data_IF_614168507030
#
_entry.id   IF_614168507030
#
_cell.length_a   1.000
_cell.length_b   1.000
_cell.length_c   1.000
_cell.angle_alpha   90.00
_cell.angle_beta   90.00
_cell.angle_gamma   90.00
#
_symmetry.space_group_name_H-M   'P 1'
#
loop_
_entity.id
_entity.type
_entity.pdbx_description
1 polymer ?
#
# COMPACT_ATOMS: atom_id res chain seq x y z
N UNK A 1 -15.43 -8.47 51.37
CA UNK A 1 -15.27 -7.80 50.74
C UNK A 1 -15.31 -8.60 49.52
N UNK A 2 -16.64 -8.62 49.11
CA UNK A 2 -17.07 -9.74 47.77
C UNK A 2 -18.07 -8.76 46.98
N UNK A 3 -18.61 -7.39 46.80
CA UNK A 3 -19.54 -6.85 46.37
C UNK A 3 -18.97 -6.51 45.25
N UNK A 4 -17.62 -5.83 45.04
CA UNK A 4 -17.16 -4.55 44.30
C UNK A 4 -17.00 -5.85 42.61
N UNK A 5 -16.89 -7.30 42.82
CA UNK A 5 -16.66 -7.98 41.29
C UNK A 5 -18.13 -8.09 40.63
N UNK A 6 -19.04 -8.43 41.84
CA UNK A 6 -20.55 -8.43 41.19
C UNK A 6 -20.92 -7.43 39.97
N UNK A 7 -20.48 -6.10 40.65
CA UNK A 7 -20.45 -4.91 39.81
C UNK A 7 -20.26 -4.33 38.74
N UNK A 8 -18.91 -5.01 38.80
CA UNK A 8 -17.34 -4.39 38.15
C UNK A 8 -17.94 -5.73 36.65
N UNK A 9 -18.55 -7.23 36.91
CA UNK A 9 -18.63 -8.30 35.91
C UNK A 9 -20.14 -7.46 35.26
N UNK A 10 -21.17 -6.92 36.27
CA UNK A 10 -22.41 -6.52 35.49
C UNK A 10 -21.72 -5.05 34.59
N UNK A 11 -21.16 -4.25 34.54
CA UNK A 11 -20.67 -3.83 33.80
C UNK A 11 -19.60 -3.97 32.83
N UNK A 12 -19.36 -5.28 32.77
CA UNK A 12 -18.30 -5.42 31.94
C UNK A 12 -19.57 -6.08 30.63
N UNK A 13 -20.28 -7.09 31.23
CA UNK A 13 -21.46 -7.74 30.46
C UNK A 13 -22.33 -6.49 30.04
N UNK A 14 -22.40 -5.73 30.56
CA UNK A 14 -23.39 -4.33 29.84
C UNK A 14 -22.31 -4.36 28.56
N UNK A 15 -21.64 -3.80 28.88
CA UNK A 15 -20.08 -3.10 27.95
C UNK A 15 -20.31 -3.78 26.68
N UNK A 16 -20.17 -5.48 26.98
CA UNK A 16 -20.02 -6.66 26.17
C UNK A 16 -21.54 -6.43 24.56
N UNK A 17 -22.92 -6.23 25.79
CA UNK A 17 -23.99 -6.18 25.12
C UNK A 17 -24.15 -4.97 24.01
N UNK A 18 -23.31 -4.16 24.39
CA UNK A 18 -23.52 -2.56 23.62
C UNK A 18 -22.93 -2.48 22.81
N UNK A 19 -21.67 -2.98 22.94
CA UNK A 19 -20.53 -3.23 21.77
C UNK A 19 -20.71 -4.27 20.79
N UNK A 20 -22.04 -5.44 21.20
CA UNK A 20 -22.60 -6.56 19.88
C UNK A 20 -23.70 -5.72 19.38
N UNK A 21 -24.65 -4.61 20.32
CA UNK A 21 -25.34 -3.92 19.42
C UNK A 21 -24.70 -2.88 18.21
N UNK A 22 -23.95 -2.27 18.48
CA UNK A 22 -23.25 -1.23 17.40
C UNK A 22 -22.62 -2.52 16.52
N UNK A 23 -22.04 -3.48 16.60
CA UNK A 23 -21.71 -4.12 15.44
C UNK A 23 -22.86 -4.72 14.66
N UNK A 24 -23.75 -5.19 15.16
CA UNK A 24 -25.49 -5.94 14.67
C UNK A 24 -25.37 -4.50 13.53
N UNK A 25 -25.67 -3.45 13.89
CA UNK A 25 -25.89 -2.24 13.11
C UNK A 25 -24.99 -1.89 12.02
N UNK A 26 -24.06 -2.26 12.09
CA UNK A 26 -22.72 -2.11 11.52
C UNK A 26 -23.16 -3.87 10.40
N UNK A 27 -23.62 -4.30 10.53
CA UNK A 27 -23.55 -5.64 9.87
C UNK A 27 -24.56 -5.45 8.81
N UNK A 28 -25.59 -4.12 8.60
CA UNK A 28 -26.71 -4.30 7.54
C UNK A 28 -25.85 -3.10 6.72
N UNK A 29 -24.43 -3.75 5.88
CA UNK A 29 -24.32 -3.36 5.04
C UNK A 29 -25.17 -3.88 3.57
N UNK A 30 -25.57 -2.34 2.72
CA UNK A 30 -26.67 -3.03 1.68
C UNK A 30 -25.95 -4.17 0.82
N UNK A 31 -26.34 -5.40 1.01
CA UNK A 31 -25.96 -6.02 0.24
C UNK A 31 -25.67 -5.82 -1.45
N UNK A 32 -24.75 -5.64 -2.23
CA UNK A 32 -25.07 -5.40 -3.41
C UNK A 32 -26.13 -5.82 -4.17
N UNK A 33 -26.63 -4.89 -4.84
CA UNK A 33 -28.09 -4.90 -5.16
C UNK A 33 -27.25 -6.07 -6.64
N UNK A 34 -28.33 -7.43 -6.57
CA UNK A 34 -28.18 -8.25 -7.67
C UNK A 34 -28.12 -7.47 -8.80
N UNK A 35 -27.08 -7.92 -9.67
CA UNK A 35 -26.95 -8.02 -11.36
C UNK A 35 -28.45 -7.20 -12.07
N UNK A 36 -28.84 -6.07 -11.74
CA UNK A 36 -29.68 -6.04 -12.85
C UNK A 36 -29.86 -6.07 -14.15
N UNK A 37 -30.88 -7.02 -14.77
CA UNK A 37 -30.68 -7.40 -16.27
C UNK A 37 -30.56 -6.30 -17.27
N UNK A 38 -29.48 -6.32 -18.08
CA UNK A 38 -29.10 -5.13 -19.20
C UNK A 38 -30.22 -4.69 -19.59
N UNK A 39 -31.00 -2.90 -19.61
CA UNK A 39 -31.97 -3.19 -20.26
C UNK A 39 -31.30 -2.59 -21.67
N UNK A 40 -32.07 -2.63 -22.96
CA UNK A 40 -31.38 -2.20 -23.95
C UNK A 40 -30.76 -0.75 -24.71
N UNK A 41 -29.52 -0.91 -24.99
CA UNK A 41 -29.35 0.36 -25.56
C UNK A 41 -29.57 2.18 -24.99
N UNK A 42 -28.87 1.61 -23.57
CA UNK A 42 -28.83 3.48 -23.40
C UNK A 42 -27.28 4.18 -23.78
N UNK A 43 -26.86 4.57 -24.19
CA UNK A 43 -25.43 5.07 -24.71
C UNK A 43 -24.67 5.43 -23.61
N UNK A 44 -24.04 4.53 -23.73
CA UNK A 44 -23.13 4.17 -21.87
C UNK A 44 -22.16 5.27 -21.72
N UNK A 45 -23.01 6.75 -21.29
CA UNK A 45 -22.06 7.15 -20.86
C UNK A 45 -21.06 6.73 -19.49
N UNK A 46 -19.92 6.22 -19.60
CA UNK A 46 -19.56 5.17 -18.67
C UNK A 46 -19.37 6.33 -17.41
N UNK A 47 -19.94 6.13 -16.54
CA UNK A 47 -20.10 6.45 -15.11
C UNK A 47 -18.51 6.14 -14.50
N UNK A 48 -17.47 6.78 -14.63
CA UNK A 48 -16.40 6.53 -14.96
C UNK A 48 -15.57 7.84 -15.41
N UNK A 49 -14.90 8.11 -14.38
CA UNK A 49 -13.94 9.81 -14.32
C UNK A 49 -13.70 9.40 -16.22
N UNK A 50 -13.21 10.68 -16.97
CA UNK A 50 -12.13 10.74 -18.08
C UNK A 50 -10.81 10.02 -17.51
N UNK A 51 -10.53 9.50 -18.88
CA UNK A 51 -8.85 8.71 -18.45
C UNK A 51 -7.71 9.73 -17.63
N UNK A 52 -8.08 11.13 -18.28
CA UNK A 52 -6.66 12.29 -17.49
C UNK A 52 -7.10 12.39 -16.00
N UNK A 53 -8.77 12.22 -15.45
CA UNK A 53 -8.82 12.19 -14.04
C UNK A 53 -8.67 11.35 -13.29
N UNK A 54 -8.39 10.45 -13.80
CA UNK A 54 -7.54 9.02 -13.00
C UNK A 54 -6.77 9.01 -12.70
N UNK A 55 -6.66 8.47 -11.08
CA UNK A 55 -5.65 8.04 -10.56
C UNK A 55 -4.58 7.27 -11.77
N UNK A 56 -3.37 7.07 -11.97
CA UNK A 56 -2.19 6.32 -12.83
C UNK A 56 -2.32 5.23 -12.24
N UNK A 57 -2.98 3.95 -13.24
CA UNK A 57 -2.43 2.73 -13.03
C UNK A 57 -1.26 2.41 -12.86
N UNK A 58 -0.67 0.94 -12.14
CA UNK A 58 0.58 1.00 -12.86
C UNK A 58 1.46 0.17 -13.47
N UNK A 59 0.54 0.13 -15.20
CA UNK A 59 0.52 -0.04 -16.34
C UNK A 59 0.86 1.64 -17.12
N UNK A 60 0.47 2.51 -16.47
CA UNK A 60 0.99 3.86 -16.79
C UNK A 60 1.79 4.34 -16.42
N UNK A 61 3.04 3.61 -15.60
CA UNK A 61 4.03 4.71 -15.04
C UNK A 61 5.36 3.48 -15.62
N UNK A 62 6.27 3.95 -16.11
CA UNK A 62 7.37 3.15 -15.87
C UNK A 62 7.93 2.48 -14.31
N UNK A 63 7.82 2.89 -13.19
CA UNK A 63 8.07 2.52 -12.37
C UNK A 63 7.87 3.38 -11.48
N UNK A 64 7.66 2.49 -9.86
CA UNK A 64 7.46 3.56 -8.86
C UNK A 64 8.77 3.38 -8.03
N UNK A 65 9.30 4.33 -6.86
CA UNK A 65 10.31 4.57 -6.71
C UNK A 65 10.05 4.81 -4.95
N UNK A 66 11.14 4.53 -4.07
CA UNK A 66 11.21 4.84 -2.65
C UNK A 66 11.89 4.71 -1.93
N UNK A 67 12.23 5.56 -1.13
CA UNK A 67 13.53 5.83 -0.35
C UNK A 67 12.81 4.82 0.99
N UNK A 68 13.99 4.12 1.20
CA UNK A 68 14.70 3.36 2.40
C UNK A 68 15.78 3.76 2.82
N UNK A 69 15.54 4.61 4.32
CA UNK A 69 16.54 5.04 5.12
C UNK A 69 17.00 3.76 6.11
N UNK A 70 16.04 3.10 6.50
CA UNK A 70 16.30 1.60 7.55
C UNK A 70 17.43 0.47 6.82
N UNK A 71 18.20 -0.14 7.50
CA UNK A 71 18.89 -1.31 6.96
C UNK A 71 17.93 -2.32 5.91
N UNK A 72 17.89 -2.59 4.87
CA UNK A 72 17.38 -3.06 4.05
C UNK A 72 17.66 -4.73 4.26
N UNK A 73 16.53 -5.34 5.15
CA UNK A 73 16.86 -6.81 5.36
C UNK A 73 15.88 -7.60 4.74
N UNK A 74 16.97 -8.92 4.28
CA UNK A 74 16.45 -9.58 3.17
C UNK A 74 16.29 -10.99 3.97
N UNK A 75 15.36 -11.74 4.00
CA UNK A 75 15.87 -13.10 4.47
C UNK A 75 16.69 -12.99 5.47
N UNK A 76 16.19 -12.07 6.45
CA UNK A 76 16.95 -12.06 7.34
C UNK A 76 18.47 -11.49 7.76
N UNK A 77 19.36 -11.19 6.38
CA UNK A 77 19.96 -10.78 6.20
C UNK A 77 20.56 -9.20 5.67
N UNK A 78 21.59 -8.66 6.45
CA UNK A 78 20.96 -7.01 6.28
C UNK A 78 21.80 -7.06 4.49
N UNK A 79 21.38 -6.39 3.51
CA UNK A 79 21.53 -6.22 1.91
C UNK A 79 22.72 -5.24 2.42
N UNK A 80 23.53 -5.51 1.62
CA UNK A 80 24.84 -4.03 1.20
C UNK A 80 25.30 -4.20 0.04
N UNK A 81 25.78 -3.10 -0.30
CA UNK A 81 26.09 -2.49 -1.55
C UNK A 81 27.87 -2.90 -1.68
N UNK A 82 28.07 -3.47 -3.31
CA UNK A 82 29.28 -3.74 -3.38
C UNK A 82 30.29 -2.39 -2.34
N UNK A 83 29.94 -1.22 -2.44
CA UNK A 83 30.50 -0.30 -2.04
C UNK A 83 30.82 -0.05 -0.55
N UNK A 84 30.24 -0.81 0.13
CA UNK A 84 29.63 -1.05 1.55
C UNK A 84 28.59 -0.51 2.38
N UNK A 85 27.60 0.14 1.34
CA UNK A 85 26.21 1.37 2.03
C UNK A 85 25.47 0.00 2.01
N UNK A 86 24.97 -0.04 3.23
CA UNK A 86 24.31 -0.76 3.82
C UNK A 86 22.53 -0.34 4.36
N UNK A 87 22.30 0.93 4.28
CA UNK A 87 21.20 1.92 4.45
C UNK A 87 20.93 3.12 3.19
N UNK A 88 20.03 3.41 3.38
CA UNK A 88 19.34 4.83 2.59
C UNK A 88 19.59 4.49 0.96
N UNK A 89 18.57 3.16 0.51
CA UNK A 89 18.76 2.58 -0.37
C UNK A 89 17.13 3.56 -1.08
N UNK A 90 17.59 3.66 -1.95
CA UNK A 90 16.05 4.53 -3.41
C UNK A 90 15.53 2.54 -3.84
N UNK A 91 14.23 2.00 -3.26
CA UNK A 91 14.19 0.81 -3.90
C UNK A 91 13.03 1.19 -5.18
N UNK A 92 13.90 0.74 -6.54
CA UNK A 92 12.56 1.25 -7.56
C UNK A 92 11.60 -0.44 -7.62
N UNK A 93 10.52 -0.12 -8.40
CA UNK A 93 9.54 -1.41 -8.53
C UNK A 93 9.40 -0.93 -9.87
N UNK A 94 10.01 -1.57 -11.11
CA UNK A 94 9.50 -1.38 -12.71
C UNK A 94 8.58 -1.76 -13.12
N UNK A 95 7.94 -1.63 -14.45
CA UNK A 95 6.33 -2.14 -14.48
C UNK A 95 6.35 -3.40 -15.20
N UNK A 96 7.73 -4.15 -15.25
CA UNK A 96 7.89 -5.90 -15.73
C UNK A 96 8.20 -6.54 -14.13
N UNK A 97 7.76 -5.65 -13.13
CA UNK A 97 7.51 -6.39 -11.78
C UNK A 97 8.97 -6.79 -10.89
N UNK A 98 10.18 -6.49 -12.12
CA UNK A 98 11.28 -5.86 -11.32
C UNK A 98 11.34 -5.21 -10.36
N UNK A 99 12.46 -5.33 -8.99
CA UNK A 99 12.56 -4.53 -7.82
C UNK A 99 14.07 -4.22 -8.20
N UNK A 100 14.62 -2.94 -8.18
CA UNK A 100 16.08 -2.62 -8.28
C UNK A 100 16.59 -1.50 -7.14
N UNK A 101 17.46 -1.65 -6.59
CA UNK A 101 17.86 -1.09 -5.42
C UNK A 101 19.17 -0.12 -5.85
N UNK A 102 18.98 1.45 -5.35
CA UNK A 102 20.16 1.74 -5.67
C UNK A 102 20.54 2.34 -4.35
N UNK A 103 21.87 2.61 -4.26
CA UNK A 103 22.64 3.07 -3.13
C UNK A 103 22.75 4.39 -2.97
N UNK A 104 23.39 5.20 -2.13
CA UNK A 104 23.28 6.37 -1.53
C UNK A 104 24.55 7.10 -2.77
N UNK A 105 25.80 6.01 -3.29
CA UNK A 105 27.02 6.13 -4.29
C UNK A 105 26.44 6.06 -5.57
N UNK A 106 25.22 5.90 -6.40
CA UNK A 106 24.46 5.53 -7.45
C UNK A 106 24.70 4.58 -7.89
N UNK A 107 25.42 3.40 -7.30
CA UNK A 107 25.03 2.06 -7.44
C UNK A 107 23.60 1.35 -7.15
N UNK A 108 23.33 0.25 -8.84
CA UNK A 108 21.95 0.20 -9.09
C UNK A 108 22.45 -1.73 -9.09
N UNK A 109 21.53 -2.13 -8.32
CA UNK A 109 21.47 -3.72 -7.98
C UNK A 109 20.39 -4.27 -8.16
N UNK A 110 19.75 -5.49 -9.12
CA UNK A 110 18.38 -5.80 -9.34
C UNK A 110 18.39 -7.06 -8.36
N UNK A 111 17.68 -7.03 -7.50
CA UNK A 111 17.13 -7.78 -6.19
C UNK A 111 16.44 -8.44 -6.63
N UNK A 112 16.75 -10.00 -6.82
CA UNK A 112 15.87 -11.20 -7.47
C UNK A 112 14.87 -11.48 -6.37
N UNK A 113 15.27 -11.16 -4.86
CA UNK A 113 14.53 -11.76 -3.55
C UNK A 113 13.43 -10.84 -3.40
N UNK A 114 13.38 -9.89 -3.78
CA UNK A 114 11.79 -8.78 -3.64
C UNK A 114 11.35 -8.49 -4.93
N UNK A 115 9.83 -8.86 -4.69
CA UNK A 115 9.44 -8.80 -5.37
C UNK A 115 8.19 -7.25 -5.33
N UNK A 116 7.06 -7.47 -6.47
CA UNK A 116 6.31 -6.14 -6.61
C UNK A 116 5.41 -6.46 -4.99
N UNK A 117 5.15 -7.50 -5.00
CA UNK A 117 4.17 -7.67 -3.24
C UNK A 117 5.18 -7.29 -2.43
N UNK A 118 6.42 -7.46 -2.20
CA UNK A 118 6.76 -6.81 -1.17
C UNK A 118 7.35 -5.13 -1.37
N UNK A 119 7.38 -5.10 -2.81
CA UNK A 119 7.28 -3.78 -2.57
C UNK A 119 6.17 -2.34 -2.09
N UNK A 120 4.75 -3.17 -2.61
CA UNK A 120 3.33 -2.76 -2.11
C UNK A 120 3.35 -2.42 -0.51
N UNK A 121 3.49 -3.76 -0.03
CA UNK A 121 3.49 -3.91 1.31
C UNK A 121 4.03 -2.91 2.08
N UNK A 122 5.24 -2.56 1.75
CA UNK A 122 6.18 -1.80 2.69
C UNK A 122 6.62 -0.22 1.83
N UNK A 123 5.80 0.11 0.89
CA UNK A 123 5.08 1.24 0.26
C UNK A 123 4.11 1.81 0.83
N UNK A 124 4.71 3.12 1.03
CA UNK A 124 3.24 4.09 1.37
C UNK A 124 3.19 4.69 0.08
N UNK A 125 1.55 5.21 0.73
CA UNK A 125 0.76 6.23 -0.73
C UNK A 125 1.64 7.02 -1.39
N UNK A 126 1.58 6.90 -3.02
CA UNK A 126 2.31 7.52 -3.55
C UNK A 126 2.19 9.02 -3.41
N UNK A 127 3.41 9.54 -3.27
CA UNK A 127 3.05 11.31 -3.26
C UNK A 127 3.63 12.37 -4.21
N UNK A 128 4.43 11.69 -5.33
CA UNK A 128 4.48 12.27 -6.55
C UNK A 128 4.86 11.53 -7.66
N UNK A 129 4.26 12.05 -8.75
CA UNK A 129 4.72 11.01 -9.91
C UNK A 129 5.33 12.14 -10.54
N UNK A 130 6.46 11.30 -11.15
CA UNK A 130 7.68 11.75 -12.18
C UNK A 130 7.81 11.63 -13.88
N UNK A 131 7.90 12.27 -14.65
CA UNK A 131 8.24 11.95 -15.96
C UNK A 131 9.54 10.97 -16.32
N UNK A 132 10.43 10.97 -15.53
CA UNK A 132 11.60 10.16 -15.86
C UNK A 132 12.52 9.94 -14.12
N UNK A 133 12.98 8.81 -14.67
CA UNK A 133 14.23 8.76 -13.34
C UNK A 133 14.99 9.87 -12.80
N UNK A 134 15.56 10.76 -13.25
CA UNK A 134 16.48 11.62 -12.91
C UNK A 134 15.70 12.66 -12.01
N UNK A 135 14.44 12.71 -12.47
CA UNK A 135 13.32 13.84 -12.02
C UNK A 135 12.66 13.20 -10.45
N UNK A 136 12.89 11.87 -10.37
CA UNK A 136 12.02 11.17 -8.88
C UNK A 136 13.28 11.32 -8.10
N UNK A 137 14.73 11.04 -8.86
CA UNK A 137 15.96 11.09 -7.83
C UNK A 137 16.28 12.43 -7.41
N UNK A 138 16.72 13.49 -8.30
CA UNK A 138 16.75 14.42 -7.40
C UNK A 138 15.65 14.86 -6.60
N UNK A 139 14.02 14.68 -6.60
CA UNK A 139 13.05 14.49 -5.78
C UNK A 139 13.31 13.97 -4.70
N UNK A 140 14.24 12.75 -4.22
CA UNK A 140 14.54 11.50 -3.28
C UNK A 140 15.72 12.18 -3.02
N UNK A 141 16.63 13.72 -3.25
CA UNK A 141 17.79 14.33 -2.85
C UNK A 141 18.97 13.66 -3.13
N UNK A 142 18.95 12.59 -4.73
CA UNK A 142 19.74 12.15 -5.22
C UNK A 142 20.26 13.05 -6.48
#
# INVERSE_FOLDING_TARGET
>A
MFRRTTRADREFREAQRAGQALLAMHTEWPEALAPVAAPAEATVVPDFLPPEFRAPCRQDVSGFMMRWDVPLVIDGEVHACHCGAYRNWIVFNMHDDSVWLRCKDGHETHETRLDTAWYNRNSGPVDHFHPNLEDGLRHLGH
#
